data_IF_666912371152
#
_entry.id   IF_666912371152
#
_cell.length_a   1.000
_cell.length_b   1.000
_cell.length_c   1.000
_cell.angle_alpha   90.00
_cell.angle_beta   90.00
_cell.angle_gamma   90.00
#
_symmetry.space_group_name_H-M   'P 1'
#
loop_
_entity.id
_entity.type
_entity.pdbx_description
1 polymer ?
#
# COMPACT_ATOMS: atom_id res chain seq x y z
N UNK A 1 -19.47 -0.05 -22.57
CA UNK A 1 -18.60 0.54 -21.73
C UNK A 1 -17.71 -0.82 -21.43
N UNK A 2 -16.72 -0.85 -21.30
CA UNK A 2 -15.82 -2.05 -20.35
C UNK A 2 -16.54 -2.44 -19.43
N UNK A 3 -16.67 -3.96 -19.02
CA UNK A 3 -17.44 -4.77 -18.07
C UNK A 3 -16.81 -4.92 -16.76
N UNK A 4 -15.28 -4.05 -17.10
CA UNK A 4 -14.09 -4.12 -15.67
C UNK A 4 -13.98 -5.71 -15.04
N UNK A 5 -13.03 -5.65 -14.22
CA UNK A 5 -12.44 -6.80 -13.42
C UNK A 5 -13.64 -7.61 -12.43
N UNK A 6 -14.57 -6.52 -12.21
CA UNK A 6 -15.14 -7.05 -10.82
C UNK A 6 -15.37 -8.78 -10.80
N UNK A 7 -14.41 -9.54 -9.70
CA UNK A 7 -14.71 -11.26 -9.37
C UNK A 7 -14.27 -11.91 -10.72
N UNK A 8 -14.00 -11.05 -11.63
CA UNK A 8 -12.93 -12.06 -13.14
C UNK A 8 -11.86 -13.04 -12.26
N UNK A 9 -11.08 -12.44 -11.38
CA UNK A 9 -9.47 -13.03 -10.91
C UNK A 9 -9.77 -13.09 -9.44
N UNK A 10 -9.39 -13.91 -8.81
CA UNK A 10 -9.15 -14.33 -7.44
C UNK A 10 -7.52 -13.99 -7.12
N UNK A 11 -7.35 -13.74 -5.77
CA UNK A 11 -6.28 -14.16 -5.27
C UNK A 11 -6.25 -15.74 -4.63
N UNK A 12 -5.44 -16.19 -5.03
CA UNK A 12 -5.49 -17.76 -4.84
C UNK A 12 -4.20 -18.21 -3.46
N UNK A 13 -3.54 -17.56 -3.44
CA UNK A 13 -2.13 -16.97 -1.99
C UNK A 13 -1.55 -16.49 -2.61
N UNK A 14 -1.02 -15.90 -1.04
CA UNK A 14 -0.28 -15.02 -0.52
C UNK A 14 0.69 -15.15 0.21
N UNK A 15 2.19 -14.60 -0.26
CA UNK A 15 3.58 -14.45 0.46
C UNK A 15 3.75 -13.18 1.18
N UNK A 16 4.23 -12.51 1.91
CA UNK A 16 4.92 -11.68 2.76
C UNK A 16 6.84 -12.23 3.41
N UNK A 17 7.52 -11.39 3.18
CA UNK A 17 8.82 -11.78 3.74
C UNK A 17 8.42 -11.15 5.18
N UNK A 18 9.25 -11.03 6.29
CA UNK A 18 9.37 -10.05 7.22
C UNK A 18 10.18 -9.00 6.76
N UNK A 19 9.39 -8.03 6.84
CA UNK A 19 10.16 -6.48 6.84
C UNK A 19 11.01 -5.82 8.03
N UNK A 20 12.22 -4.95 7.27
CA UNK A 20 13.31 -4.56 8.53
C UNK A 20 14.24 -4.61 8.14
N UNK A 21 14.95 -4.32 8.59
CA UNK A 21 16.85 -4.37 8.26
C UNK A 21 17.21 -5.26 7.78
N UNK A 22 17.27 -6.18 6.69
CA UNK A 22 17.35 -7.09 6.24
C UNK A 22 19.12 -7.21 6.19
N UNK A 23 20.04 -7.09 6.66
CA UNK A 23 21.54 -6.97 6.30
C UNK A 23 22.19 -8.86 5.90
N UNK A 24 21.38 -9.66 6.16
CA UNK A 24 21.97 -10.76 6.13
C UNK A 24 21.69 -11.92 4.71
N UNK A 25 20.58 -11.05 4.32
CA UNK A 25 19.97 -11.40 3.11
C UNK A 25 19.71 -10.79 2.05
N UNK A 26 19.94 -10.66 0.43
CA UNK A 26 19.91 -10.12 -0.87
C UNK A 26 17.98 -10.08 -1.10
N UNK A 27 18.25 -8.97 -2.17
CA UNK A 27 16.73 -9.24 -3.09
C UNK A 27 16.14 -10.31 -3.23
N UNK A 28 17.19 -10.99 -3.99
CA UNK A 28 16.36 -12.51 -4.21
C UNK A 28 16.25 -14.05 -3.12
N UNK A 29 16.76 -14.04 -1.82
CA UNK A 29 16.15 -14.25 -0.60
C UNK A 29 14.70 -14.11 -0.33
N UNK A 30 14.75 -12.46 -0.39
CA UNK A 30 13.79 -12.08 0.03
C UNK A 30 12.47 -12.16 -1.03
N UNK A 31 12.88 -12.27 -2.08
CA UNK A 31 11.57 -12.67 -3.26
C UNK A 31 11.43 -14.54 -2.98
N UNK A 32 12.63 -15.25 -2.44
CA UNK A 32 12.02 -16.73 -2.27
C UNK A 32 11.45 -16.83 -1.07
N UNK A 33 11.67 -16.01 0.17
CA UNK A 33 10.63 -15.68 1.14
C UNK A 33 9.01 -15.81 1.22
N UNK A 34 8.99 -14.70 0.40
CA UNK A 34 7.72 -14.18 -0.02
C UNK A 34 7.22 -15.80 -0.73
N UNK A 35 7.45 -16.11 -1.88
CA UNK A 35 7.45 -17.14 -2.69
C UNK A 35 6.92 -18.19 -2.30
N UNK A 36 7.79 -19.05 -1.69
CA UNK A 36 7.38 -20.16 -0.92
C UNK A 36 6.31 -20.01 0.47
N UNK A 37 5.88 -18.86 0.62
CA UNK A 37 4.81 -18.87 1.31
C UNK A 37 3.66 -18.97 0.32
N UNK A 38 3.60 -18.28 -0.67
CA UNK A 38 2.48 -18.00 -1.61
C UNK A 38 2.03 -18.99 -2.38
N UNK A 39 3.21 -20.08 -2.51
CA UNK A 39 3.01 -21.03 -3.24
C UNK A 39 2.23 -22.03 -2.00
N UNK A 40 3.01 -22.50 -0.86
CA UNK A 40 2.50 -23.14 -0.26
C UNK A 40 0.99 -22.94 0.15
N UNK A 41 0.67 -21.63 0.60
CA UNK A 41 -0.73 -21.31 0.34
C UNK A 41 -1.72 -21.18 -0.52
N UNK A 42 -1.84 -21.22 -1.92
CA UNK A 42 -1.83 -21.01 -2.73
C UNK A 42 -2.30 -22.74 -3.50
N UNK A 43 -1.25 -23.61 -2.62
CA UNK A 43 -1.14 -24.96 -2.85
C UNK A 43 -0.91 -25.93 -4.39
N UNK A 44 -0.12 -25.02 -4.69
CA UNK A 44 0.13 -25.22 -6.60
C UNK A 44 1.81 -25.54 -6.26
N UNK A 45 2.37 -26.33 -7.15
CA UNK A 45 3.74 -26.10 -7.94
C UNK A 45 4.09 -24.89 -8.53
N UNK A 46 5.35 -24.75 -8.59
CA UNK A 46 6.05 -23.31 -9.35
C UNK A 46 6.04 -23.43 -10.57
N UNK A 47 6.00 -24.88 -11.08
CA UNK A 47 5.99 -25.13 -12.34
C UNK A 47 4.15 -24.72 -13.52
N UNK A 48 3.31 -24.96 -12.26
CA UNK A 48 1.68 -24.06 -13.01
C UNK A 48 2.07 -22.37 -12.89
N UNK A 49 2.54 -21.82 -12.96
CA UNK A 49 2.80 -20.37 -12.77
C UNK A 49 3.30 -19.77 -14.43
N UNK A 50 2.23 -19.54 -15.15
CA UNK A 50 2.65 -19.18 -16.54
C UNK A 50 2.94 -18.20 -16.96
N UNK A 51 3.26 -16.69 -16.11
CA UNK A 51 3.41 -15.48 -16.37
C UNK A 51 3.58 -14.65 -15.27
N UNK A 52 4.51 -13.72 -15.07
CA UNK A 52 4.66 -12.83 -14.24
C UNK A 52 5.13 -11.53 -14.16
N UNK A 53 4.66 -10.74 -13.14
CA UNK A 53 5.00 -9.55 -13.02
C UNK A 53 6.19 -9.16 -11.75
N UNK A 54 6.88 -8.31 -11.93
CA UNK A 54 8.08 -8.07 -11.05
C UNK A 54 7.83 -6.27 -11.05
N UNK A 55 7.63 -6.07 -9.51
CA UNK A 55 7.85 -4.60 -9.54
C UNK A 55 8.92 -4.22 -8.63
N UNK A 56 10.04 -3.02 -8.62
CA UNK A 56 10.66 -2.77 -8.19
C UNK A 56 10.96 -1.67 -8.51
N UNK A 57 11.07 -0.19 -7.18
CA UNK A 57 11.03 1.49 -7.63
C UNK A 57 12.85 1.25 -8.04
N UNK A 58 13.84 0.77 -7.28
CA UNK A 58 14.79 0.72 -7.26
C UNK A 58 15.82 -0.02 -8.28
N UNK A 59 16.47 0.28 -9.53
CA UNK A 59 16.88 -0.74 -9.96
C UNK A 59 18.31 -1.22 -10.19
N UNK A 60 19.04 0.07 -9.84
CA UNK A 60 20.72 -0.13 -9.78
C UNK A 60 20.98 0.08 -8.74
N UNK A 61 20.75 -0.46 -7.70
CA UNK A 61 21.20 -0.42 -6.11
C UNK A 61 21.15 -1.43 -5.55
N UNK A 62 20.19 -2.20 -5.96
CA UNK A 62 19.66 -3.54 -4.91
C UNK A 62 19.75 -5.07 -5.98
N UNK A 63 18.47 -4.41 -7.11
CA UNK A 63 17.56 -5.73 -7.35
C UNK A 63 18.19 -5.94 -8.89
N UNK A 64 18.75 -5.14 -9.67
CA UNK A 64 19.20 -5.01 -10.79
C UNK A 64 17.94 -4.84 -11.75
N UNK A 65 18.34 -4.62 -13.33
CA UNK A 65 17.44 -4.32 -14.28
C UNK A 65 16.74 -5.07 -14.63
N UNK A 66 15.52 -5.46 -15.56
CA UNK A 66 14.33 -6.30 -16.02
C UNK A 66 14.08 -7.03 -15.24
N UNK A 67 13.01 -8.32 -16.02
CA UNK A 67 12.67 -9.47 -15.04
C UNK A 67 13.49 -10.47 -14.82
N UNK A 68 14.44 -10.76 -15.26
CA UNK A 68 15.39 -11.45 -14.81
C UNK A 68 16.15 -11.57 -13.29
N UNK A 69 16.06 -11.24 -12.98
CA UNK A 69 16.35 -11.44 -11.02
C UNK A 69 15.27 -12.16 -10.63
N UNK A 70 13.37 -11.73 -11.30
CA UNK A 70 12.72 -12.56 -10.45
C UNK A 70 13.16 -14.28 -11.01
N UNK A 71 13.14 -14.27 -12.55
CA UNK A 71 13.45 -15.54 -13.40
C UNK A 71 14.55 -16.30 -12.96
N UNK A 72 14.98 -16.08 -12.31
CA UNK A 72 16.27 -16.28 -11.80
C UNK A 72 16.42 -16.82 -10.43
N UNK A 73 15.91 -16.09 -9.63
CA UNK A 73 15.78 -16.17 -7.95
C UNK A 73 15.13 -17.62 -7.87
N UNK A 74 13.66 -17.61 -8.69
CA UNK A 74 12.45 -18.26 -8.25
C UNK A 74 12.84 -18.89 -9.08
N UNK A 75 13.71 -19.58 -10.00
CA UNK A 75 14.02 -20.49 -11.17
C UNK A 75 12.83 -21.12 -11.83
N UNK A 76 12.20 -19.92 -12.45
CA UNK A 76 10.84 -20.04 -13.59
C UNK A 76 11.19 -20.70 -14.47
N UNK A 77 10.12 -21.39 -14.99
CA UNK A 77 10.12 -22.64 -16.11
C UNK A 77 10.64 -21.55 -18.10
N UNK A 78 11.11 -20.72 -17.77
CA UNK A 78 11.29 -19.89 -18.90
C UNK A 78 9.81 -18.84 -19.36
N UNK A 79 9.23 -18.62 -18.28
CA UNK A 79 7.76 -18.03 -18.52
C UNK A 79 7.87 -16.54 -18.56
N UNK A 80 6.97 -15.97 -19.64
CA UNK A 80 6.63 -14.29 -19.61
C UNK A 80 7.12 -13.91 -18.59
N UNK A 81 7.58 -12.97 -18.35
CA UNK A 81 8.20 -12.63 -16.62
C UNK A 81 8.10 -10.46 -17.39
N UNK A 82 7.28 -9.80 -17.09
CA UNK A 82 7.60 -8.18 -17.23
C UNK A 82 7.50 -7.52 -15.81
N UNK A 83 8.81 -6.66 -15.90
CA UNK A 83 9.03 -5.75 -14.79
C UNK A 83 8.19 -4.20 -14.86
N UNK A 84 7.43 -3.79 -14.00
CA UNK A 84 6.85 -3.07 -13.76
C UNK A 84 7.53 -1.26 -12.72
N UNK A 85 7.22 -0.41 -12.69
CA UNK A 85 7.54 0.56 -11.90
C UNK A 85 6.25 1.68 -12.10
N UNK A 86 5.99 2.47 -10.89
CA UNK A 86 5.24 3.20 -11.15
C UNK A 86 5.21 3.82 -9.42
N UNK A 87 6.38 4.64 -9.30
CA UNK A 87 7.06 5.03 -8.04
C UNK A 87 5.89 4.39 -6.53
N UNK A 88 5.66 4.53 -5.54
CA UNK A 88 5.35 3.59 -4.38
C UNK A 88 3.81 2.97 -4.86
N UNK A 89 2.94 3.24 -5.92
CA UNK A 89 1.94 2.18 -6.54
C UNK A 89 2.53 0.84 -7.09
N UNK A 90 4.13 0.64 -7.19
CA UNK A 90 4.61 -0.59 -8.08
C UNK A 90 4.49 -1.91 -7.53
N UNK A 91 4.01 -2.55 -6.45
CA UNK A 91 3.57 -3.74 -5.93
C UNK A 91 2.15 -3.72 -6.55
N UNK A 92 1.38 -2.83 -6.29
CA UNK A 92 -0.17 -2.95 -7.05
C UNK A 92 -0.27 -2.70 -8.38
N UNK A 93 0.88 -2.05 -9.16
CA UNK A 93 0.94 -2.15 -10.67
C UNK A 93 1.45 -3.44 -10.96
N UNK A 94 2.23 -4.45 -10.27
CA UNK A 94 2.88 -5.55 -10.58
C UNK A 94 1.20 -6.98 -10.37
N UNK A 95 0.63 -6.59 -9.36
CA UNK A 95 -0.85 -7.08 -9.31
C UNK A 95 -1.98 -6.86 -10.52
N UNK A 96 -1.82 -5.49 -10.26
CA UNK A 96 -2.79 -5.26 -11.84
C UNK A 96 -2.62 -5.79 -13.12
N UNK A 97 -1.03 -5.79 -13.31
CA UNK A 97 -0.63 -6.05 -14.68
C UNK A 97 -1.25 -7.91 -14.72
N UNK A 98 -0.53 -8.36 -13.75
CA UNK A 98 -0.85 -10.21 -13.47
C UNK A 98 -2.48 -10.51 -13.27
N UNK A 99 -3.31 -9.43 -12.68
CA UNK A 99 -4.69 -9.62 -12.83
C UNK A 99 -5.67 -9.58 -14.04
N UNK A 100 -4.99 -8.32 -15.44
CA UNK A 100 -5.61 -8.30 -16.57
C UNK A 100 -4.96 -8.80 -17.57
N UNK A 101 -4.17 -9.84 -17.27
CA UNK A 101 -3.74 -10.87 -17.86
C UNK A 101 -4.17 -12.38 -18.07
N UNK A 102 -4.71 -12.78 -16.43
CA UNK A 102 -5.61 -13.52 -16.36
C UNK A 102 -7.24 -13.20 -16.50
N UNK A 103 -7.69 -12.18 -16.82
CA UNK A 103 -8.78 -11.54 -16.51
C UNK A 103 -9.26 -11.51 -18.49
N UNK A 104 -7.73 -11.18 -19.37
CA UNK A 104 -8.05 -11.30 -20.85
C UNK A 104 -7.61 -12.96 -21.21
N UNK A 105 -7.63 -13.58 -20.51
CA UNK A 105 -7.05 -15.17 -20.90
C UNK A 105 -5.72 -15.23 -21.20
N UNK A 106 -4.97 -14.66 -21.12
CA UNK A 106 -3.58 -14.87 -21.71
C UNK A 106 -2.97 -15.83 -20.59
N UNK A 107 -3.12 -15.86 -19.76
CA UNK A 107 -2.49 -17.36 -18.73
C UNK A 107 -3.72 -17.42 -17.98
N UNK A 108 -3.66 -18.50 -17.33
CA UNK A 108 -4.38 -19.23 -16.34
C UNK A 108 -3.85 -18.52 -14.78
N UNK A 109 -2.56 -18.99 -14.29
CA UNK A 109 -2.22 -18.56 -13.03
C UNK A 109 -0.53 -17.65 -13.30
N UNK A 110 -1.31 -16.05 -13.07
CA UNK A 110 0.14 -15.35 -12.79
C UNK A 110 0.24 -15.23 -11.65
N UNK A 111 2.12 -15.00 -11.28
CA UNK A 111 2.67 -14.04 -10.29
C UNK A 111 2.54 -12.68 -10.07
N UNK A 112 2.31 -12.22 -9.08
CA UNK A 112 2.99 -10.49 -8.76
C UNK A 112 3.77 -10.62 -8.10
N UNK A 113 5.15 -10.08 -7.89
CA UNK A 113 5.93 -10.18 -6.46
C UNK A 113 6.37 -8.28 -6.66
N UNK A 114 6.61 -8.10 -5.68
CA UNK A 114 6.78 -6.98 -5.45
C UNK A 114 8.64 -7.25 -4.25
N UNK A 115 8.94 -6.59 -4.46
CA UNK A 115 10.80 -6.85 -3.54
C UNK A 115 11.28 -5.05 -3.90
N UNK A 116 12.25 -4.96 -2.48
CA UNK A 116 12.92 -3.94 -2.36
C UNK A 116 14.07 -3.97 -1.23
N UNK A 117 15.40 -3.49 -1.57
CA UNK A 117 16.71 -3.86 -0.54
C UNK A 117 16.88 -2.45 -0.41
N UNK A 118 16.41 -1.53 0.78
CA UNK A 118 16.88 -0.05 0.37
C UNK A 118 17.80 0.00 1.58
N UNK A 119 17.97 -0.74 2.51
CA UNK A 119 19.51 -0.53 3.39
C UNK A 119 20.59 -0.81 3.30
N UNK A 120 20.79 -1.74 2.13
CA UNK A 120 22.56 -1.46 1.92
C UNK A 120 23.16 -0.20 0.36
N UNK A 121 21.73 0.65 0.44
CA UNK A 121 22.65 2.00 0.26
C UNK A 121 23.12 2.84 1.21
N UNK A 122 23.27 2.56 2.24
CA UNK A 122 24.05 3.23 3.07
C UNK A 122 23.13 4.20 3.84
N UNK A 123 21.85 4.49 3.07
CA UNK A 123 21.33 6.23 3.53
C UNK A 123 20.34 5.93 4.73
N UNK A 124 19.81 6.51 5.71
CA UNK A 124 18.96 6.98 6.44
C UNK A 124 17.61 7.39 6.07
N UNK A 125 17.74 7.45 4.57
CA UNK A 125 16.62 7.94 3.84
C UNK A 125 16.69 7.67 2.41
N UNK A 126 15.86 7.35 1.52
CA UNK A 126 15.76 7.41 0.20
C UNK A 126 16.82 8.27 -0.35
N UNK A 127 17.66 7.38 -1.46
CA UNK A 127 18.61 8.03 -2.31
C UNK A 127 17.72 9.11 -3.06
N UNK A 128 18.22 10.45 -3.38
CA UNK A 128 16.96 11.04 -4.30
C UNK A 128 17.93 11.27 -5.69
N UNK A 129 17.24 11.58 -6.71
CA UNK A 129 18.08 11.67 -8.19
C UNK A 129 17.77 13.30 -8.57
N UNK A 130 18.89 13.70 -8.24
CA UNK A 130 18.69 15.16 -8.93
C UNK A 130 17.66 15.60 -10.35
N UNK A 131 16.80 16.87 -10.49
CA UNK A 131 16.40 16.31 -11.56
C UNK A 131 16.65 18.08 -12.38
N UNK A 132 18.14 18.28 -12.37
CA UNK A 132 18.27 19.58 -13.14
C UNK A 132 18.40 20.61 -12.38
N UNK A 133 19.56 21.51 -12.59
CA UNK A 133 19.69 22.59 -11.88
C UNK A 133 18.87 23.73 -11.58
N UNK A 134 17.75 23.85 -12.23
CA UNK A 134 16.52 25.00 -11.88
C UNK A 134 15.82 24.36 -10.81
N UNK A 135 15.52 23.21 -10.81
CA UNK A 135 14.74 22.68 -9.43
C UNK A 135 15.78 22.68 -8.55
N UNK A 136 17.13 22.14 -8.24
CA UNK A 136 17.74 21.80 -7.31
C UNK A 136 17.83 23.19 -6.73
N UNK A 137 18.28 24.26 -7.15
CA UNK A 137 18.74 25.93 -6.93
C UNK A 137 17.21 26.55 -6.88
N UNK A 138 16.39 26.50 -6.96
CA UNK A 138 15.02 27.24 -7.02
C UNK A 138 14.07 26.52 -6.29
N UNK A 139 13.31 25.33 -6.25
CA UNK A 139 12.57 24.89 -5.67
C UNK A 139 13.04 23.99 -3.87
N UNK A 140 12.41 25.20 -3.24
CA UNK A 140 12.62 24.39 -1.73
C UNK A 140 12.10 22.91 -1.61
N UNK A 141 12.91 22.28 -1.21
CA UNK A 141 12.93 20.90 -0.83
C UNK A 141 12.38 19.80 -1.99
N UNK A 142 12.97 19.48 -2.51
CA UNK A 142 13.06 17.99 -3.45
C UNK A 142 12.48 16.33 -2.17
N UNK A 143 12.73 16.80 -0.90
CA UNK A 143 12.81 15.65 -0.35
C UNK A 143 11.17 15.08 0.49
N UNK A 144 10.84 14.00 0.24
CA UNK A 144 9.90 13.29 0.74
C UNK A 144 8.98 14.44 2.00
N UNK A 145 9.88 13.93 2.25
CA UNK A 145 9.33 14.55 4.53
C UNK A 145 9.25 16.03 3.92
N UNK A 146 10.07 17.07 3.28
CA UNK A 146 9.55 18.00 2.66
C UNK A 146 8.34 18.52 2.27
N UNK A 147 8.05 17.53 0.91
CA UNK A 147 6.57 18.19 0.07
C UNK A 147 5.43 17.45 1.20
N UNK A 148 5.49 16.36 1.52
CA UNK A 148 4.55 16.35 2.81
C UNK A 148 4.50 17.07 4.01
N UNK A 149 5.20 17.46 4.59
CA UNK A 149 5.34 18.74 5.52
C UNK A 149 4.44 19.68 4.69
N UNK A 150 4.63 20.20 3.38
CA UNK A 150 3.76 21.20 2.94
C UNK A 150 2.38 20.90 2.81
N UNK A 151 2.08 19.57 2.82
CA UNK A 151 0.49 19.39 2.74
C UNK A 151 0.13 19.50 3.91
N UNK A 152 0.59 19.13 5.16
CA UNK A 152 0.28 19.27 6.38
C UNK A 152 0.15 20.75 6.78
N UNK A 153 1.08 21.84 6.08
CA UNK A 153 0.82 23.18 6.86
C UNK A 153 -0.37 23.26 5.68
N UNK A 154 -0.75 23.30 4.21
CA UNK A 154 -1.54 23.69 3.42
C UNK A 154 -2.97 22.94 3.76
N UNK A 155 -2.86 21.73 4.66
CA UNK A 155 -4.14 21.23 5.36
C UNK A 155 -4.80 22.38 6.15
N UNK A 156 -3.57 22.85 7.24
CA UNK A 156 -4.05 23.17 8.33
C UNK A 156 -4.51 24.61 7.98
N UNK A 157 -3.86 25.55 7.08
CA UNK A 157 -4.48 26.76 6.57
C UNK A 157 -5.72 26.54 6.01
N UNK A 158 -5.93 25.52 5.19
CA UNK A 158 -7.58 25.54 4.09
C UNK A 158 -8.25 25.24 5.35
N UNK A 159 -8.22 24.40 6.24
CA UNK A 159 -9.40 24.10 7.11
C UNK A 159 -9.48 24.64 8.79
N UNK A 160 -8.54 25.77 9.12
CA UNK A 160 -8.13 26.64 10.04
C UNK A 160 -7.68 25.85 11.52
N UNK A 161 -7.40 24.69 11.20
CA UNK A 161 -6.38 24.08 12.37
C UNK A 161 -4.70 24.83 12.69
N UNK A 162 -5.28 25.31 13.89
CA UNK A 162 -3.75 25.76 14.43
C UNK A 162 -2.71 24.23 14.15
N UNK A 163 -1.31 24.43 13.95
CA UNK A 163 -0.40 23.14 13.84
C UNK A 163 -0.69 22.60 15.36
N UNK A 164 -0.49 22.87 16.44
CA UNK A 164 -0.38 21.65 17.14
C UNK A 164 -1.60 20.94 16.95
N UNK A 165 -2.58 21.41 17.12
CA UNK A 165 -4.12 20.94 17.00
C UNK A 165 -3.95 19.62 15.78
N UNK A 166 -3.92 19.38 14.77
CA UNK A 166 -3.16 18.67 13.32
C UNK A 166 -2.50 18.25 14.17
N UNK A 167 -1.47 18.20 14.77
CA UNK A 167 -0.18 17.57 15.24
C UNK A 167 -0.60 16.47 16.39
N UNK A 168 -1.70 16.97 16.73
CA UNK A 168 -2.15 15.62 18.03
C UNK A 168 -2.68 15.18 17.34
N UNK A 169 -3.72 15.07 16.27
CA UNK A 169 -4.21 14.00 15.46
C UNK A 169 -3.39 12.78 15.03
N UNK A 170 -2.45 13.66 13.97
CA UNK A 170 -1.06 13.24 13.30
C UNK A 170 -0.25 12.19 14.83
N UNK A 171 -0.44 12.13 15.68
CA UNK A 171 0.20 11.75 17.09
C UNK A 171 -1.14 10.95 17.23
N UNK A 172 -2.24 10.69 16.87
CA UNK A 172 -2.77 9.83 17.38
C UNK A 172 -2.71 8.74 15.80
N UNK A 173 -2.18 9.14 14.96
CA UNK A 173 -2.47 7.79 13.76
C UNK A 173 -0.87 7.16 14.08
N UNK A 174 0.04 7.75 14.25
CA UNK A 174 1.30 7.24 14.66
C UNK A 174 1.24 6.49 16.18
N UNK A 175 0.68 6.75 17.12
CA UNK A 175 0.46 5.61 18.03
C UNK A 175 -0.36 4.58 17.91
N UNK A 176 -1.31 4.76 17.16
CA UNK A 176 -2.30 3.65 16.67
C UNK A 176 -1.56 2.59 15.66
N UNK A 177 -0.94 3.18 14.55
CA UNK A 177 -0.20 2.12 14.00
C UNK A 177 1.18 1.27 14.65
N UNK A 178 1.66 1.78 15.70
CA UNK A 178 2.75 1.37 16.50
C UNK A 178 2.05 0.15 17.27
N UNK A 179 0.97 0.38 17.82
CA UNK A 179 -0.06 -0.27 18.74
C UNK A 179 -0.31 -1.53 17.86
N UNK A 180 -0.89 -1.37 16.41
CA UNK A 180 -1.08 -2.64 15.69
C UNK A 180 -0.26 -3.29 15.51
N UNK A 181 0.81 -2.74 14.93
CA UNK A 181 2.44 -3.51 14.66
C UNK A 181 2.73 -4.40 15.83
N UNK A 182 2.30 -4.54 16.93
CA UNK A 182 2.72 -5.28 18.49
C UNK A 182 2.36 -6.69 17.88
N UNK A 183 1.14 -7.16 17.12
CA UNK A 183 0.66 -7.91 17.22
C UNK A 183 0.77 -8.39 15.57
N UNK A 184 1.91 -8.08 14.81
CA UNK A 184 2.46 -8.30 13.80
C UNK A 184 4.05 -8.65 13.42
N UNK A 185 4.10 -10.22 13.60
CA UNK A 185 5.40 -11.11 13.75
C UNK A 185 6.21 -10.69 12.38
N UNK A 186 5.64 -10.27 11.49
CA UNK A 186 6.29 -9.71 9.90
C UNK A 186 7.05 -8.49 10.06
N UNK A 187 6.14 -7.02 11.10
CA UNK A 187 6.56 -6.13 11.50
C UNK A 187 7.97 -5.66 11.45
N UNK A 188 8.64 -4.43 11.27
CA UNK A 188 9.70 -4.11 10.98
C UNK A 188 9.77 -3.06 12.64
N UNK A 189 8.84 -2.26 13.04
CA UNK A 189 8.32 -1.77 14.27
C UNK A 189 7.26 -2.19 15.55
N UNK A 190 8.30 -2.80 16.32
CA UNK A 190 7.00 -3.56 17.18
C UNK A 190 6.57 -2.86 18.49
N UNK A 191 6.95 -1.78 18.75
CA UNK A 191 7.17 -1.09 20.27
C UNK A 191 6.30 -0.07 19.83
N UNK A 192 5.51 -0.05 20.78
CA UNK A 192 4.67 1.00 21.51
C UNK A 192 4.77 2.52 21.66
N UNK A 193 4.38 3.30 21.21
CA UNK A 193 4.78 4.87 21.55
C UNK A 193 3.73 5.67 22.27
N UNK A 194 3.80 6.69 22.95
CA UNK A 194 2.65 7.68 23.61
C UNK A 194 2.61 8.57 22.18
N UNK A 195 1.72 9.53 22.16
CA UNK A 195 1.08 10.55 21.63
C UNK A 195 2.59 11.74 22.31
N UNK A 196 2.65 11.80 23.04
CA UNK A 196 4.12 13.01 23.70
C UNK A 196 5.41 12.59 23.33
N UNK A 197 5.86 11.54 23.02
CA UNK A 197 7.18 10.84 22.28
C UNK A 197 6.78 11.72 20.61
N UNK A 198 5.61 11.17 20.48
CA UNK A 198 5.56 11.95 18.87
C UNK A 198 5.33 13.36 18.71
N UNK A 199 5.09 14.17 19.83
CA UNK A 199 5.34 15.73 19.96
C UNK A 199 6.44 16.11 20.02
N UNK A 200 7.40 15.28 21.31
CA UNK A 200 8.50 15.58 21.39
C UNK A 200 9.57 14.96 20.61
N UNK A 201 9.03 14.36 19.31
CA UNK A 201 10.48 13.75 18.30
C UNK A 201 11.19 14.85 17.61
N UNK A 202 12.18 14.88 17.73
CA UNK A 202 12.95 15.83 16.30
C UNK A 202 12.09 15.67 15.09
N UNK A 203 11.74 17.06 15.03
CA UNK A 203 11.67 17.95 13.74
C UNK A 203 13.08 17.07 12.30
N UNK A 204 12.21 16.45 11.40
CA UNK A 204 12.71 15.99 9.80
C UNK A 204 12.40 17.28 9.36
N UNK A 205 10.83 17.55 8.93
CA UNK A 205 10.62 18.90 7.59
C UNK A 205 9.38 19.29 8.32
N UNK A 206 9.88 20.77 9.38
CA UNK A 206 8.22 21.29 10.30
C UNK A 206 7.17 20.95 9.81
N UNK A 207 5.63 20.36 9.78
CA UNK A 207 5.48 20.20 10.83
C UNK A 207 5.59 18.40 11.21
N UNK A 208 6.20 18.07 10.54
CA UNK A 208 6.73 16.31 10.75
C UNK A 208 8.12 16.42 11.33
N UNK A 209 7.69 15.24 12.63
CA UNK A 209 8.84 15.04 13.12
C UNK A 209 8.83 13.30 12.86
N UNK A 210 10.37 12.66 13.14
CA UNK A 210 10.62 10.94 13.43
C UNK A 210 9.45 10.33 13.11
N UNK A 211 8.79 10.70 13.92
CA UNK A 211 7.51 9.20 14.48
C UNK A 211 6.51 9.83 13.54
N UNK A 212 6.40 11.05 12.92
CA UNK A 212 5.35 11.12 11.68
C UNK A 212 5.74 10.17 10.48
N UNK A 213 7.10 9.88 9.94
CA UNK A 213 7.34 8.93 9.04
C UNK A 213 7.46 7.37 8.97
N UNK A 214 7.50 7.10 7.87
CA UNK A 214 7.66 5.85 7.93
C UNK A 214 9.26 4.84 8.02
N UNK A 215 9.72 4.24 8.43
CA UNK A 215 10.59 3.48 8.16
C UNK A 215 11.23 3.33 7.01
N UNK A 216 12.65 2.92 6.84
CA UNK A 216 13.27 2.41 5.42
C UNK A 216 13.64 1.27 5.66
N UNK A 217 12.87 0.45 4.74
CA UNK A 217 12.86 -1.49 5.12
C UNK A 217 13.22 -1.49 4.07
N UNK A 218 13.63 -3.34 4.12
CA UNK A 218 13.49 -4.23 2.81
C UNK A 218 12.59 -5.04 3.52
N UNK A 219 12.22 -5.91 1.85
CA UNK A 219 11.14 -6.39 2.49
C UNK A 219 10.68 -7.05 0.44
N UNK A 220 9.96 -8.67 0.53
CA UNK A 220 9.28 -8.68 -0.67
C UNK A 220 8.00 -8.91 -0.09
N UNK A 221 6.65 -8.44 -1.07
CA UNK A 221 5.44 -9.43 -1.10
C UNK A 221 5.21 -10.36 -2.61
N UNK A 222 4.25 -10.79 -2.29
CA UNK A 222 3.69 -11.62 -3.45
C UNK A 222 2.70 -11.92 -3.67
N UNK A 223 1.72 -12.05 -4.88
CA UNK A 223 0.71 -12.76 -5.41
C UNK A 223 0.25 -13.80 -5.67
N UNK A 224 -0.54 -15.07 -6.00
CA UNK A 224 -0.45 -15.89 -6.97
C UNK A 224 -1.96 -15.59 -7.63
N UNK A 225 -2.34 -15.28 -8.78
CA UNK A 225 -4.07 -14.77 -9.10
C UNK A 225 -4.53 -16.14 -10.58
N UNK A 226 -5.34 -15.62 -10.37
CA UNK A 226 -5.91 -17.36 -11.15
C UNK A 226 -7.67 -16.75 -11.01
N UNK A 227 -8.06 -17.19 -12.29
CA UNK A 227 -9.64 -17.33 -12.64
C UNK A 227 -10.18 -18.30 -11.12
N UNK A 228 -11.59 -18.01 -11.01
CA UNK A 228 -12.82 -18.84 -9.56
C UNK A 228 -12.71 -20.05 -10.18
N UNK A 229 -12.29 -20.72 -11.46
CA UNK A 229 -12.74 -21.75 -12.37
C UNK A 229 -11.42 -22.22 -11.80
N UNK A 230 -10.57 -22.01 -12.35
CA UNK A 230 -9.20 -22.31 -11.96
C UNK A 230 -8.64 -22.95 -11.06
N UNK A 231 -9.33 -22.02 -9.76
CA UNK A 231 -8.93 -22.01 -8.45
C UNK A 231 -9.73 -22.97 -7.85
N UNK A 232 -10.90 -23.41 -8.26
CA UNK A 232 -11.73 -24.73 -8.02
C UNK A 232 -11.12 -25.89 -8.47
N UNK A 233 -10.27 -25.93 -9.79
CA UNK A 233 -9.90 -26.96 -10.44
C UNK A 233 -8.77 -27.52 -9.62
N UNK A 234 -8.35 -26.46 -8.88
CA UNK A 234 -6.91 -26.64 -8.14
C UNK A 234 -7.41 -27.12 -6.96
N UNK A 235 -8.91 -27.78 -6.27
CA UNK A 235 -9.24 -27.52 -5.32
C UNK A 235 -9.43 -26.81 -3.98
N UNK A 236 -9.04 -25.05 -4.21
CA UNK A 236 -9.16 -24.44 -3.69
C UNK A 236 -10.56 -24.19 -3.15
N UNK A 237 -10.77 -23.63 -1.98
CA UNK A 237 -12.26 -23.14 -1.42
C UNK A 237 -12.84 -22.18 -0.64
N UNK A 238 -11.27 -21.28 -0.50
CA UNK A 238 -11.27 -20.00 -0.15
C UNK A 238 -10.23 -19.14 -1.34
N UNK A 239 -10.57 -17.96 -1.33
CA UNK A 239 -9.81 -17.07 -2.07
C UNK A 239 -10.45 -16.07 -1.92
N UNK A 240 -9.75 -14.77 -2.28
CA UNK A 240 -10.21 -13.48 -2.31
C UNK A 240 -10.03 -12.62 -3.68
N UNK A 241 -11.68 -11.99 -3.71
CA UNK A 241 -11.86 -11.96 -5.14
C UNK A 241 -11.18 -10.57 -5.40
N UNK A 242 -10.91 -10.06 -6.42
CA UNK A 242 -10.40 -8.69 -6.61
C UNK A 242 -11.64 -8.27 -7.43
N UNK A 243 -12.25 -6.44 -7.06
CA UNK A 243 -13.37 -6.62 -7.00
C UNK A 243 -13.18 -5.36 -7.80
N UNK A 244 -11.83 -4.32 -7.66
CA UNK A 244 -11.35 -3.25 -8.37
C UNK A 244 -10.19 -3.08 -8.56
N UNK A 245 -9.44 -2.68 -9.34
CA UNK A 245 -7.87 -2.59 -9.83
C UNK A 245 -7.86 -0.77 -10.47
N UNK A 246 -7.65 0.11 -9.90
CA UNK A 246 -7.70 1.65 -10.39
C UNK A 246 -6.69 2.51 -10.29
N UNK A 247 -5.94 3.08 -11.02
CA UNK A 247 -4.77 4.14 -11.39
C UNK A 247 -5.22 5.10 -11.57
N UNK A 248 -5.03 6.03 -11.02
CA UNK A 248 -5.01 7.69 -11.75
C UNK A 248 -3.47 8.35 -11.96
N UNK A 249 -2.94 8.69 -12.56
CA UNK A 249 -1.66 9.23 -12.71
C UNK A 249 -2.16 11.07 -12.51
N UNK A 250 -0.88 12.31 -11.67
CA UNK A 250 -0.86 13.24 -11.87
C UNK A 250 -0.93 13.27 -13.51
N UNK A 251 -1.55 14.25 -14.08
CA UNK A 251 -1.66 14.97 -15.08
C UNK A 251 -0.86 16.37 -15.34
N UNK A 252 -0.45 17.18 -14.18
CA UNK A 252 0.54 18.36 -14.44
C UNK A 252 -0.22 19.18 -13.40
N UNK A 253 -1.51 19.06 -13.15
CA UNK A 253 -2.39 19.65 -13.13
C UNK A 253 -2.13 20.59 -11.59
N UNK A 254 -1.80 20.24 -10.71
CA UNK A 254 -1.34 20.36 -9.83
C UNK A 254 0.29 21.40 -9.28
N UNK A 255 0.80 21.06 -10.83
CA UNK A 255 1.99 21.90 -10.94
C UNK A 255 2.31 23.29 -11.04
N UNK A 256 0.45 23.68 -12.00
CA UNK A 256 0.64 24.55 -13.46
C UNK A 256 0.29 25.76 -12.02
N UNK A 257 -0.40 26.48 -13.02
CA UNK A 257 -0.96 28.02 -12.61
C UNK A 257 -2.69 27.90 -12.33
N UNK A 258 -3.10 26.64 -11.22
CA UNK A 258 -4.29 26.32 -10.90
C UNK A 258 -4.98 26.60 -9.90
N UNK A 259 -6.04 26.21 -9.37
CA UNK A 259 -6.52 26.87 -8.48
C UNK A 259 -6.30 25.69 -6.97
N UNK A 260 -5.35 24.74 -7.66
CA UNK A 260 -4.64 23.71 -6.29
C UNK A 260 -4.11 24.34 -5.19
N UNK A 261 -4.67 24.34 -3.74
CA UNK A 261 -4.74 24.85 -2.97
C UNK A 261 -2.79 24.26 -2.06
N UNK A 262 -2.58 23.10 -2.43
CA UNK A 262 -2.14 22.07 -1.57
C UNK A 262 -2.03 21.38 -0.71
N UNK A 263 -3.45 21.27 -0.02
CA UNK A 263 -4.50 20.86 0.98
C UNK A 263 -4.70 19.35 0.82
N UNK A 264 -5.33 18.85 -0.36
CA UNK A 264 -4.98 17.61 -0.71
C UNK A 264 -4.85 17.33 -1.82
N UNK A 265 -5.08 15.61 -2.39
CA UNK A 265 -4.56 14.70 -3.85
C UNK A 265 -5.51 14.85 -4.38
N UNK A 266 -5.63 15.25 -6.01
CA UNK A 266 -6.25 15.44 -6.72
C UNK A 266 -6.52 14.07 -7.39
N UNK A 267 -5.68 13.22 -7.15
CA UNK A 267 -5.51 11.81 -8.27
C UNK A 267 -6.42 10.69 -7.53
N UNK A 268 -6.40 10.71 -5.89
CA UNK A 268 -7.18 9.88 -4.95
C UNK A 268 -8.60 9.90 -5.00
N UNK A 269 -9.30 10.84 -4.81
CA UNK A 269 -11.01 11.06 -5.71
C UNK A 269 -10.73 10.68 -6.87
N UNK A 270 -9.84 10.85 -7.64
CA UNK A 270 -10.79 10.14 -9.41
C UNK A 270 -10.56 8.50 -8.69
N UNK A 271 -9.25 8.01 -8.91
CA UNK A 271 -8.53 6.23 -8.48
C UNK A 271 -10.14 6.00 -7.80
N UNK A 272 -10.20 6.77 -6.28
CA UNK A 272 -11.88 5.85 -5.49
C UNK A 272 -12.33 5.89 -6.46
N UNK A 273 -13.00 6.97 -6.61
CA UNK A 273 -14.34 7.33 -7.33
C UNK A 273 -14.99 6.13 -8.65
N UNK A 274 -13.50 5.65 -9.61
CA UNK A 274 -13.30 4.76 -10.19
C UNK A 274 -13.63 3.33 -9.83
N UNK A 275 -13.16 3.38 -8.77
CA UNK A 275 -12.63 1.58 -8.31
C UNK A 275 -14.02 1.18 -7.63
N UNK A 276 -14.64 2.47 -7.35
CA UNK A 276 -15.92 2.30 -5.96
C UNK A 276 -17.17 1.78 -7.41
N UNK A 277 -16.98 2.36 -8.29
CA UNK A 277 -18.26 2.52 -9.63
C UNK A 277 -17.67 0.76 -9.81
N UNK A 278 -16.35 0.79 -10.41
CA UNK A 278 -16.01 -1.10 -10.60
C UNK A 278 -16.67 -1.51 -9.58
N UNK A 279 -16.57 -1.65 -8.17
CA UNK A 279 -16.47 -2.86 -7.31
C UNK A 279 -18.43 -2.69 -7.10
N UNK A 280 -19.09 -1.82 -7.53
CA UNK A 280 -20.52 -1.52 -7.26
C UNK A 280 -20.60 -0.85 -5.71
N UNK A 281 -19.36 0.03 -5.28
CA UNK A 281 -19.76 0.47 -4.06
C UNK A 281 -20.45 1.66 -3.99
N UNK A 282 -21.33 1.67 -3.31
CA UNK A 282 -22.30 3.08 -3.23
C UNK A 282 -21.90 3.85 -1.82
N UNK A 283 -21.65 3.36 -0.92
CA UNK A 283 -21.66 3.98 0.33
C UNK A 283 -20.35 3.76 1.12
N UNK A 284 -19.29 4.00 0.63
CA UNK A 284 -18.16 3.83 1.25
C UNK A 284 -17.69 3.48 2.72
N UNK A 285 -18.60 4.02 3.32
CA UNK A 285 -18.41 4.28 4.75
C UNK A 285 -18.68 3.48 5.08
N UNK A 286 -19.93 2.78 4.66
CA UNK A 286 -20.64 1.59 5.25
C UNK A 286 -20.85 0.14 4.60
N UNK A 287 -19.83 0.41 3.38
CA UNK A 287 -19.63 -0.95 2.87
C UNK A 287 -18.27 -2.11 3.01
N UNK A 288 -17.35 -0.35 3.24
CA UNK A 288 -15.59 -0.89 2.95
C UNK A 288 -15.78 -0.83 4.76
N UNK A 289 -15.32 -2.58 5.54
CA UNK A 289 -14.78 -2.91 6.87
C UNK A 289 -13.19 -2.84 6.98
N UNK A 290 -12.75 -2.76 6.11
CA UNK A 290 -11.22 -2.34 6.58
C UNK A 290 -10.45 -1.60 5.11
N UNK A 291 -9.59 -1.13 5.77
CA UNK A 291 -8.83 -0.05 4.90
C UNK A 291 -6.89 -0.49 5.09
N UNK A 292 -6.40 -0.21 4.05
CA UNK A 292 -5.11 0.07 4.26
C UNK A 292 -4.36 0.88 3.22
N UNK A 293 -3.83 2.10 3.74
CA UNK A 293 -3.84 3.35 2.71
C UNK A 293 -2.41 3.89 2.92
N UNK A 294 -1.97 4.45 2.16
CA UNK A 294 -0.34 5.18 2.00
C UNK A 294 -0.02 6.09 3.30
N UNK A 295 0.05 5.18 4.53
CA UNK A 295 0.86 6.15 5.49
C UNK A 295 2.44 6.34 5.77
N UNK A 296 2.69 6.60 4.64
CA UNK A 296 4.21 7.30 4.72
C UNK A 296 4.65 8.63 5.20
N UNK A 297 3.39 9.16 5.80
CA UNK A 297 3.34 10.00 7.22
C UNK A 297 2.70 10.38 7.22
N UNK A 298 2.20 10.57 8.59
CA UNK A 298 1.20 10.77 9.43
C UNK A 298 0.27 11.83 8.94
N UNK A 299 0.36 12.68 8.30
CA UNK A 299 -0.47 13.60 7.47
C UNK A 299 -1.48 13.20 6.46
N UNK A 300 -0.03 12.05 5.63
CA UNK A 300 -0.90 11.55 4.33
C UNK A 300 -2.09 10.23 5.09
N UNK A 301 -2.16 9.45 5.66
CA UNK A 301 -3.13 9.03 6.02
C UNK A 301 -4.58 9.72 6.61
N UNK A 302 -4.54 10.94 7.37
CA UNK A 302 -5.05 12.12 7.35
C UNK A 302 -5.77 12.41 6.36
N UNK A 303 -5.53 13.03 5.39
CA UNK A 303 -5.47 13.43 4.02
C UNK A 303 -6.50 12.49 3.87
N UNK A 304 -6.13 11.43 3.21
CA UNK A 304 -6.69 10.08 2.45
C UNK A 304 -7.69 9.71 3.05
N UNK A 305 -8.07 9.76 4.31
CA UNK A 305 -9.45 9.48 4.59
C UNK A 305 -10.42 10.36 4.04
N UNK A 306 -10.23 11.84 3.92
CA UNK A 306 -11.18 12.65 3.26
C UNK A 306 -11.18 12.20 1.97
N UNK A 307 -9.86 12.02 1.36
CA UNK A 307 -10.06 12.06 -0.80
C UNK A 307 -10.80 10.66 -1.05
N UNK A 308 -10.56 9.79 -0.18
CA UNK A 308 -11.25 8.58 -0.05
C UNK A 308 -12.21 8.20 0.37
N UNK A 309 -13.11 9.75 1.20
CA UNK A 309 -14.72 9.77 1.13
C UNK A 309 -15.48 9.05 2.97
N UNK A 310 -14.02 8.83 3.00
CA UNK A 310 -14.31 8.50 4.92
C UNK A 310 -14.52 9.37 5.77
N UNK A 311 -13.90 10.23 6.05
CA UNK A 311 -14.42 11.29 6.61
C UNK A 311 -14.86 12.75 5.45
N UNK A 312 -15.70 13.41 6.08
CA UNK A 312 -16.28 14.72 5.46
C UNK A 312 -15.19 15.69 5.69
N UNK A 313 -15.02 16.55 4.46
CA UNK A 313 -14.07 17.49 3.84
C UNK A 313 -13.64 18.49 5.02
N UNK A 314 -12.15 18.57 6.02
CA UNK A 314 -11.82 19.36 6.73
C UNK A 314 -12.18 18.50 8.27
N UNK A 315 -12.65 17.26 8.39
CA UNK A 315 -13.44 16.49 9.63
C UNK A 315 -12.21 15.00 9.56
N UNK A 316 -11.14 14.97 9.08
CA UNK A 316 -10.16 13.75 9.71
C UNK A 316 -9.72 13.99 11.01
N UNK A 317 -9.08 15.17 11.64
CA UNK A 317 -8.71 15.35 12.64
C UNK A 317 -9.50 15.19 13.89
N UNK A 318 -10.64 15.07 13.74
CA UNK A 318 -11.54 14.90 14.30
C UNK A 318 -12.06 13.67 14.87
N UNK A 319 -12.26 13.24 13.28
CA UNK A 319 -12.88 11.49 13.46
C UNK A 319 -11.75 10.68 14.02
N UNK A 320 -10.42 10.77 13.44
CA UNK A 320 -9.18 10.07 13.53
C UNK A 320 -8.84 10.43 15.56
N UNK A 321 -9.25 11.72 15.94
CA UNK A 321 -9.28 11.90 17.74
C UNK A 321 -10.30 10.93 17.98
N UNK A 322 -11.34 10.82 17.82
CA UNK A 322 -12.50 10.16 18.44
C UNK A 322 -12.43 8.59 17.72
N UNK A 323 -10.85 8.09 17.72
CA UNK A 323 -11.01 6.80 17.26
C UNK A 323 -11.48 5.93 15.91
N UNK A 324 -12.63 6.61 15.32
CA UNK A 324 -13.00 6.08 14.05
C UNK A 324 -12.22 5.11 13.46
N UNK A 325 -10.83 5.47 12.92
CA UNK A 325 -9.78 4.48 12.13
C UNK A 325 -9.05 3.70 13.22
N UNK A 326 -9.35 3.49 14.56
CA UNK A 326 -8.47 2.17 15.47
C UNK A 326 -8.89 0.86 15.18
N UNK A 327 -8.27 0.10 15.61
CA UNK A 327 -8.80 -1.35 15.46
C UNK A 327 -9.88 -1.59 16.04
N UNK A 328 -10.65 -1.27 16.83
CA UNK A 328 -12.18 -1.32 17.29
C UNK A 328 -13.22 0.02 16.46
N UNK A 329 -12.39 0.60 16.15
CA UNK A 329 -13.62 1.97 15.15
C UNK A 329 -14.35 1.68 14.16
N UNK A 330 -15.11 2.59 13.79
CA UNK A 330 -15.87 2.14 12.56
C UNK A 330 -15.54 1.50 11.43
N UNK A 331 -14.40 1.69 10.96
CA UNK A 331 -13.47 1.90 9.81
C UNK A 331 -11.70 1.67 9.84
N UNK A 332 -11.80 -0.13 10.69
CA UNK A 332 -10.03 -0.14 11.04
C UNK A 332 -9.52 0.39 9.82
N UNK A 333 -8.32 0.99 10.33
CA UNK A 333 -7.25 1.17 9.29
C UNK A 333 -6.11 0.98 9.56
N UNK A 334 -4.98 0.22 9.55
CA UNK A 334 -3.33 0.00 9.07
C UNK A 334 -3.48 -1.35 10.09
N UNK A 335 -4.37 -1.87 10.27
CA UNK A 335 -4.02 -3.21 11.53
C UNK A 335 -2.84 -4.09 11.69
N UNK A 336 -2.35 -4.02 10.31
CA UNK A 336 -0.75 -4.43 10.63
C UNK A 336 0.21 -4.16 10.60
N UNK A 337 0.36 -2.53 11.16
CA UNK A 337 0.97 -1.26 11.21
C UNK A 337 1.00 -0.76 10.28
N UNK A 338 0.94 -0.82 9.31
CA UNK A 338 1.26 0.77 7.93
C UNK A 338 2.20 0.40 7.57
N UNK A 339 2.88 1.50 6.38
CA UNK A 339 3.94 1.58 6.43
C UNK A 339 4.86 2.01 6.93
N UNK A 340 4.41 2.91 8.13
CA UNK A 340 5.10 3.15 9.08
C UNK A 340 5.57 2.47 10.17
N UNK A 341 5.04 1.30 10.45
CA UNK A 341 5.66 -0.16 11.27
C UNK A 341 5.48 -1.70 10.79
N UNK A 342 5.21 -1.37 10.07
CA UNK A 342 5.25 -2.69 9.10
C UNK A 342 6.38 -2.94 7.79
N UNK A 343 6.49 -1.39 7.57
CA UNK A 343 7.68 -1.15 6.61
C UNK A 343 6.94 -0.35 5.83
N UNK A 344 8.12 -0.20 4.45
CA UNK A 344 7.87 0.39 3.43
C UNK A 344 8.72 0.19 1.93
N UNK A 345 9.18 -1.46 1.53
CA UNK A 345 9.72 -1.42 0.73
C UNK A 345 8.91 -1.22 -0.49
N UNK A 346 9.77 -0.05 -1.10
CA UNK A 346 8.56 0.45 -2.56
C UNK A 346 7.81 -0.32 -2.93
N UNK A 347 8.65 -1.64 -3.31
CA UNK A 347 7.94 -2.07 -4.81
C UNK A 347 7.63 -3.61 -4.53
N UNK A 348 7.47 -4.00 -2.56
CA UNK A 348 6.47 -4.58 -2.18
C UNK A 348 5.52 -4.69 -1.70
N UNK A 349 5.66 -2.94 -1.21
CA UNK A 349 4.11 -2.24 -0.35
C UNK A 349 3.00 -2.42 -0.83
N UNK A 350 2.17 -2.54 -2.20
CA UNK A 350 0.90 -2.84 -2.60
C UNK A 350 0.81 -4.09 -2.43
N UNK A 351 1.05 -4.94 -2.57
CA UNK A 351 1.09 -6.60 -2.27
C UNK A 351 1.35 -6.72 -1.09
N UNK A 352 2.19 -6.21 0.17
CA UNK A 352 2.05 -6.39 1.53
C UNK A 352 0.93 -5.42 1.97
N UNK A 353 0.06 -4.53 1.50
CA UNK A 353 -1.60 -4.22 1.89
C UNK A 353 -2.37 -5.25 1.71
N UNK A 354 -2.34 -5.55 0.17
CA UNK A 354 -3.13 -6.56 -0.46
C UNK A 354 -2.97 -8.59 0.36
N UNK A 355 -1.90 -8.35 1.08
CA UNK A 355 -1.71 -9.53 1.90
C UNK A 355 -2.57 -9.49 3.10
N UNK A 356 -2.63 -8.14 4.15
CA UNK A 356 -3.13 -7.89 5.15
C UNK A 356 -4.65 -8.11 4.93
N UNK A 357 -4.91 -7.63 3.79
CA UNK A 357 -6.21 -7.55 3.75
C UNK A 357 -6.80 -8.75 3.17
N UNK A 358 -6.55 -9.92 2.55
CA UNK A 358 -6.19 -11.36 2.13
C UNK A 358 -6.52 -11.93 3.44
N UNK A 359 -5.58 -11.92 4.13
CA UNK A 359 -5.83 -12.61 5.60
C UNK A 359 -7.26 -12.12 6.23
N UNK A 360 -7.01 -10.96 6.32
CA UNK A 360 -8.38 -10.42 7.16
C UNK A 360 -9.53 -11.19 6.72
N UNK A 361 -9.48 -10.72 5.27
CA UNK A 361 -11.33 -11.27 4.62
C UNK A 361 -11.07 -12.85 4.53
N UNK A 362 -9.50 -13.49 4.72
CA UNK A 362 -10.30 -15.32 5.00
C UNK A 362 -10.19 -15.66 6.73
N UNK A 363 -10.37 -14.63 7.31
CA UNK A 363 -10.12 -14.97 8.87
C UNK A 363 -8.53 -15.71 9.51
N UNK A 364 -7.69 -15.30 8.50
CA UNK A 364 -6.24 -15.85 8.77
C UNK A 364 -5.58 -15.44 9.33
N UNK A 365 -5.71 -13.89 9.74
CA UNK A 365 -4.66 -12.78 10.26
C UNK A 365 -4.29 -13.09 11.91
N UNK A 366 -4.50 -13.90 12.69
CA UNK A 366 -4.32 -14.45 13.88
C UNK A 366 -4.88 -13.73 14.83
N UNK A 367 -3.48 -12.99 15.66
CA UNK A 367 -4.42 -11.58 16.61
C UNK A 367 -4.50 -10.37 16.15
N UNK A 368 -4.26 -10.07 14.64
CA UNK A 368 -4.97 -9.13 14.35
C UNK A 368 -6.40 -9.13 13.87
N UNK A 369 -6.94 -10.13 13.57
CA UNK A 369 -8.11 -10.59 13.32
C UNK A 369 -9.01 -9.79 13.73
N UNK A 370 -9.96 -9.21 12.37
CA UNK A 370 -10.81 -8.13 12.81
C UNK A 370 -12.26 -9.02 13.01
N UNK A 371 -13.43 -8.27 13.71
CA UNK A 371 -14.68 -9.57 14.23
C UNK A 371 -15.56 -8.89 12.64
N UNK A 372 -15.20 -7.88 12.08
CA UNK A 372 -16.17 -7.35 10.92
C UNK A 372 -17.42 -6.51 11.59
N UNK A 373 -18.23 -6.04 11.03
CA UNK A 373 -19.05 -5.24 10.95
C UNK A 373 -20.67 -6.37 11.36
N UNK A 374 -20.93 -7.74 10.79
CA UNK A 374 -21.65 -8.64 10.78
C UNK A 374 -21.39 -9.07 12.42
N UNK A 375 -20.03 -9.67 12.33
CA UNK A 375 -19.58 -10.46 13.70
C UNK A 375 -18.61 -11.67 12.90
N UNK A 376 -18.66 -11.75 11.63
CA UNK A 376 -18.19 -12.87 11.60
C UNK A 376 -16.98 -12.87 10.43
N UNK A 377 -16.56 -11.38 10.45
CA UNK A 377 -15.29 -10.97 9.74
C UNK A 377 -15.42 -9.99 8.79
N UNK A 378 -14.64 -9.46 8.26
CA UNK A 378 -14.53 -8.63 7.32
C UNK A 378 -15.00 -9.13 5.67
N UNK A 379 -16.02 -8.72 4.97
CA UNK A 379 -16.19 -8.94 3.89
C UNK A 379 -15.62 -8.40 2.58
N UNK A 380 -14.98 -6.81 2.76
CA UNK A 380 -14.53 -5.89 2.08
C UNK A 380 -13.87 -5.35 2.54
N UNK A 381 -12.64 -5.48 1.96
CA UNK A 381 -11.27 -4.22 2.16
C UNK A 381 -10.91 -3.69 0.93
N UNK A 382 -10.17 -2.38 1.43
CA UNK A 382 -9.59 -1.67 0.34
C UNK A 382 -8.00 -1.12 0.88
N UNK A 383 -7.19 -1.37 -0.24
CA UNK A 383 -5.94 -0.34 -0.42
C UNK A 383 -5.88 0.50 -1.42
N UNK A 384 -4.70 0.96 -0.65
CA UNK A 384 -4.37 2.48 -1.62
C UNK A 384 -3.04 2.82 -1.29
N UNK A 385 -2.23 3.57 -2.15
CA UNK A 385 -0.96 4.14 -2.67
C UNK A 385 -1.10 4.91 -3.51
N UNK A 386 0.12 6.45 -2.47
CA UNK A 386 0.28 7.11 -3.14
C UNK A 386 1.79 6.82 -3.62
N UNK A 387 2.51 7.14 -5.17
CA UNK A 387 3.40 7.08 -5.62
C UNK A 387 3.93 8.43 -5.68
N UNK A 388 5.05 9.25 -5.46
CA UNK A 388 5.39 10.20 -5.47
C UNK A 388 4.91 11.51 -4.66
N UNK A 389 4.99 12.48 -4.75
CA UNK A 389 4.68 13.73 -3.78
C UNK A 389 3.27 14.39 -3.77
N UNK A 390 2.80 15.24 -2.98
CA UNK A 390 1.22 15.55 -3.28
C UNK A 390 1.12 16.43 -4.18
N UNK A 391 2.23 17.26 -4.76
CA UNK A 391 1.88 17.84 -6.08
C UNK A 391 1.90 17.25 -7.47
N UNK A 392 2.56 15.88 -7.44
CA UNK A 392 3.02 15.11 -8.63
C UNK A 392 2.94 13.84 -8.07
N UNK A 393 2.42 12.94 -8.23
CA UNK A 393 2.04 11.55 -8.24
C UNK A 393 1.14 10.51 -8.77
N UNK A 394 1.05 8.96 -8.13
CA UNK A 394 -0.10 8.39 -8.77
C UNK A 394 -0.91 7.45 -7.58
N UNK A 395 -1.88 7.68 -7.86
CA UNK A 395 -2.84 7.07 -7.08
C UNK A 395 -3.69 5.93 -7.52
N UNK A 396 -3.30 4.25 -6.94
CA UNK A 396 -3.73 3.45 -7.17
C UNK A 396 -4.40 2.76 -5.85
N UNK A 397 -6.21 2.03 -6.10
CA UNK A 397 -7.11 1.87 -5.42
C UNK A 397 -7.33 0.33 -5.49
N UNK A 398 -7.50 -0.70 -4.72
CA UNK A 398 -7.97 -1.51 -5.03
C UNK A 398 -9.00 -2.02 -3.85
N UNK A 399 -9.81 -2.67 -4.31
CA UNK A 399 -10.95 -3.21 -3.45
C UNK A 399 -10.81 -5.00 -3.94
N UNK A 400 -11.08 -5.60 -2.68
CA UNK A 400 -11.15 -6.75 -2.32
C UNK A 400 -11.91 -7.45 -1.65
N UNK A 401 -12.82 -9.02 -1.85
CA UNK A 401 -14.08 -9.24 -0.89
C UNK A 401 -13.88 -10.68 -1.39
N UNK A 402 -14.63 -11.42 -0.29
CA UNK A 402 -15.06 -12.69 -0.49
C UNK A 402 -16.30 -12.82 -1.57
N UNK A 403 -15.79 -13.40 -2.32
CA UNK A 403 -17.21 -14.08 -3.02
C UNK A 403 -18.24 -14.93 -2.41
N UNK A 404 -19.78 -14.40 -2.70
CA UNK A 404 -21.03 -15.55 -2.19
C UNK A 404 -20.55 -17.12 -2.87
N UNK A 405 -20.57 -17.57 -2.01
CA UNK A 405 -20.52 -19.23 -2.37
C UNK A 405 -21.38 -19.68 -3.16
#
# INVERSE_FOLDING_TARGET
MASGIKNKVVIAGMGCSKFGERWSCGPDDLMVEAFEEAVQDAGIERDRIEAAWLGVFFDEQSTGKSSLPLSMALRLANIPATRVENLCATGTEALRGAVYAVAAGACDIALAMGVEKLKDTGFGGLPERTKGTFEDLYLPSSTAPGAFAQLASAYAARHGYSIPELKRAMAHISCKSHENATRNTKAHLRNRITEQQVLDAPAISYPLGVLDCCGVSDGAACAIVTTPEVARSLGRRDWVAVQALQLAPSNGVEMGHQSWDGSHTLTTPLAAKRAYAEAGILHPRDEIDLIEVHDCFSITELVLMEDLGFSDIGRAPHDVRDGRYDRDGAIPCQIDGGLKCFGHPIGATGLRMAYEIYLQLLGRAGERQLRGRSGHGPAIGLTHNLGGIPNRNIASVSIFGLLAA
#
